data_IF_370736180623
#
_entry.id   IF_370736180623
#
_cell.length_a   1.000
_cell.length_b   1.000
_cell.length_c   1.000
_cell.angle_alpha   90.00
_cell.angle_beta   90.00
_cell.angle_gamma   90.00
#
_symmetry.space_group_name_H-M   'P 1'
#
loop_
_entity.id
_entity.type
_entity.pdbx_description
1 polymer ?
#
# COMPACT_ATOMS: atom_id res chain seq x y z
N UNK A 1 50.64 12.23 -49.59
CA UNK A 1 51.90 11.50 -49.13
C UNK A 1 50.46 10.88 -47.54
N UNK A 2 49.75 9.61 -47.88
CA UNK A 2 48.63 9.34 -47.06
C UNK A 2 49.49 8.47 -45.98
N UNK A 3 49.46 8.50 -44.26
CA UNK A 3 50.30 7.99 -43.51
C UNK A 3 49.46 6.92 -43.37
N UNK A 4 49.86 5.52 -43.36
CA UNK A 4 49.22 4.67 -43.28
C UNK A 4 49.38 4.46 -41.72
N UNK A 5 48.26 4.39 -40.88
CA UNK A 5 48.33 3.48 -39.40
C UNK A 5 49.26 2.23 -39.31
N UNK A 6 50.45 1.84 -38.53
CA UNK A 6 50.95 0.54 -38.67
C UNK A 6 50.29 -0.35 -37.95
N UNK A 7 50.02 -1.80 -38.33
CA UNK A 7 49.44 -3.00 -38.39
C UNK A 7 49.64 -2.47 -36.43
N UNK A 8 50.82 -2.73 -36.00
CA UNK A 8 51.15 -2.38 -34.57
C UNK A 8 50.27 -1.86 -33.52
N UNK A 9 49.78 -0.06 -34.07
CA UNK A 9 48.78 1.06 -33.66
C UNK A 9 47.63 0.48 -33.72
N UNK A 10 47.38 -0.69 -35.23
CA UNK A 10 45.87 -0.45 -35.03
C UNK A 10 45.88 -1.38 -33.95
N UNK A 11 46.82 -3.24 -34.11
CA UNK A 11 46.48 -4.00 -32.53
C UNK A 11 46.19 -3.56 -31.35
N UNK A 12 47.08 -2.58 -30.79
CA UNK A 12 47.14 -1.92 -29.72
C UNK A 12 45.44 -1.25 -29.63
N UNK A 13 45.51 -0.53 -30.79
CA UNK A 13 43.99 0.44 -30.67
C UNK A 13 42.65 -0.53 -30.41
N UNK A 14 42.67 -1.72 -30.84
CA UNK A 14 41.63 -2.97 -31.01
C UNK A 14 41.98 -3.83 -29.61
N UNK A 15 42.70 -3.94 -28.94
CA UNK A 15 43.33 -4.64 -28.04
C UNK A 15 42.95 -3.21 -26.57
N UNK A 16 43.38 -2.17 -26.62
CA UNK A 16 42.24 -1.38 -25.93
C UNK A 16 41.03 -0.65 -25.69
N UNK A 17 40.60 -1.26 -27.21
CA UNK A 17 39.12 -1.12 -27.50
C UNK A 17 38.24 -2.73 -26.75
N UNK A 18 38.81 -3.83 -26.93
CA UNK A 18 38.20 -4.62 -26.55
C UNK A 18 38.40 -5.15 -25.01
N UNK A 19 39.48 -4.57 -23.99
CA UNK A 19 39.88 -4.33 -22.43
C UNK A 19 38.83 -3.37 -21.81
N UNK A 20 38.60 -2.26 -22.75
CA UNK A 20 37.54 -1.15 -22.06
C UNK A 20 35.81 -1.74 -22.66
N UNK A 21 35.78 -2.37 -23.29
CA UNK A 21 34.34 -2.90 -23.35
C UNK A 21 34.01 -3.93 -22.37
N UNK A 22 34.65 -4.96 -21.99
CA UNK A 22 34.91 -5.89 -20.91
C UNK A 22 35.08 -5.46 -20.03
N UNK A 23 35.00 -3.63 -19.15
CA UNK A 23 35.60 -3.49 -18.14
C UNK A 23 33.44 -3.45 -17.12
N UNK A 24 34.08 -3.35 -16.25
CA UNK A 24 32.77 -2.97 -15.14
C UNK A 24 32.81 -1.94 -13.89
N UNK A 25 31.66 -1.13 -13.97
CA UNK A 25 32.01 -0.19 -13.07
C UNK A 25 31.00 -0.06 -11.92
N UNK A 26 31.51 0.03 -10.93
CA UNK A 26 30.97 0.29 -9.46
C UNK A 26 29.76 1.42 -9.87
N UNK A 27 28.35 0.79 -9.22
CA UNK A 27 27.39 1.84 -9.31
C UNK A 27 27.06 1.62 -7.90
N UNK A 28 26.41 0.66 -7.19
CA UNK A 28 25.87 0.83 -5.85
C UNK A 28 26.60 0.23 -4.92
N UNK A 29 26.75 0.91 -4.00
CA UNK A 29 27.27 0.00 -2.16
C UNK A 29 26.73 -0.86 -1.90
N UNK A 30 26.93 -1.47 -1.01
CA UNK A 30 26.33 -2.97 -0.50
C UNK A 30 25.18 -2.31 0.68
N UNK A 31 25.35 -0.91 1.20
CA UNK A 31 24.49 -0.52 1.91
C UNK A 31 22.85 0.01 1.22
N UNK A 32 23.21 0.38 -0.14
CA UNK A 32 22.11 1.31 -0.89
C UNK A 32 21.32 -0.33 -1.60
N UNK A 33 22.09 -0.98 -1.71
CA UNK A 33 21.15 -2.70 -2.11
C UNK A 33 20.43 -3.45 -1.01
N UNK A 34 20.81 -3.11 0.34
CA UNK A 34 20.22 -3.80 1.40
C UNK A 34 18.90 -2.48 1.85
N UNK A 35 19.44 -1.50 1.60
CA UNK A 35 18.12 -0.55 1.70
C UNK A 35 16.97 -0.84 0.24
N UNK A 36 17.38 -0.98 -0.37
CA UNK A 36 16.59 -1.48 -1.74
C UNK A 36 15.86 -3.07 -1.48
N UNK A 37 16.44 -3.49 -1.22
CA UNK A 37 16.22 -4.95 -0.66
C UNK A 37 14.89 -4.77 0.31
N UNK A 38 15.05 -4.22 1.57
CA UNK A 38 14.22 -3.53 2.83
C UNK A 38 13.32 -3.09 2.27
N UNK A 39 13.19 -1.99 1.48
CA UNK A 39 12.24 -1.33 0.79
C UNK A 39 11.44 -2.27 0.05
N UNK A 40 11.99 -2.92 -0.90
CA UNK A 40 11.32 -3.73 -1.91
C UNK A 40 10.31 -4.88 -0.95
N UNK A 41 10.68 -5.39 0.14
CA UNK A 41 10.03 -6.42 0.86
C UNK A 41 8.92 -5.11 1.87
N UNK A 42 9.08 -4.95 2.27
CA UNK A 42 8.04 -3.34 3.02
C UNK A 42 7.05 -3.37 2.38
N UNK A 43 7.73 -2.44 1.26
CA UNK A 43 6.72 -2.16 -0.03
C UNK A 43 5.86 -3.33 -0.54
N UNK A 44 6.03 -4.31 -0.57
CA UNK A 44 5.44 -5.51 -1.25
C UNK A 44 4.47 -5.87 -0.32
N UNK A 45 4.89 -6.14 1.10
CA UNK A 45 4.40 -6.40 2.30
C UNK A 45 3.22 -5.37 2.18
N UNK A 46 3.18 -3.99 2.17
CA UNK A 46 2.05 -3.25 2.44
C UNK A 46 1.18 -3.13 0.93
N UNK A 47 1.81 -3.34 0.30
CA UNK A 47 1.31 -3.72 -1.01
C UNK A 47 -0.17 -5.07 -0.83
N UNK A 48 0.05 -6.04 -0.67
CA UNK A 48 -0.10 -7.33 -0.73
C UNK A 48 -1.12 -7.52 0.73
N UNK A 49 -1.25 -6.42 1.68
CA UNK A 49 -1.74 -6.53 2.40
C UNK A 49 -2.92 -5.56 2.40
N UNK A 50 -2.61 -3.91 2.00
CA UNK A 50 -3.07 -3.21 1.77
C UNK A 50 -4.13 -2.85 0.87
N UNK A 51 -3.70 -3.51 -0.53
CA UNK A 51 -4.70 -3.79 -1.39
C UNK A 51 -6.20 -4.42 -1.24
N UNK A 52 -6.04 -5.64 -0.48
CA UNK A 52 -7.31 -6.32 -0.55
C UNK A 52 -7.50 -6.13 0.58
N UNK A 53 -7.00 -5.12 1.20
CA UNK A 53 -8.44 -3.94 2.67
C UNK A 53 -8.89 -3.44 1.79
N UNK A 54 -8.67 -2.32 0.78
CA UNK A 54 -9.50 -1.47 -0.06
C UNK A 54 -10.41 -2.00 -0.99
N UNK A 55 -10.07 -3.24 -1.30
CA UNK A 55 -11.13 -4.10 -2.46
C UNK A 55 -11.38 -5.59 -1.56
N UNK A 56 -12.14 -5.30 -0.96
CA UNK A 56 -12.52 -6.68 0.09
C UNK A 56 -13.57 -7.45 -0.42
N UNK A 57 -14.14 -7.10 -1.50
CA UNK A 57 -15.37 -7.90 -2.07
C UNK A 57 -14.45 -8.43 -3.03
N UNK A 58 -13.49 -8.33 -4.05
CA UNK A 58 -12.56 -9.56 -5.08
C UNK A 58 -12.30 -10.62 -4.43
N UNK A 59 -12.24 -11.65 -5.16
CA UNK A 59 -12.05 -12.90 -4.36
C UNK A 59 -11.08 -13.37 -4.31
N UNK A 60 -9.86 -12.49 -5.08
CA UNK A 60 -8.18 -12.46 -4.59
C UNK A 60 -8.07 -12.04 -3.11
N UNK A 61 -8.78 -11.05 -2.93
CA UNK A 61 -8.89 -10.29 -1.69
C UNK A 61 -9.19 -10.94 -0.67
N UNK A 62 -10.26 -11.91 -0.80
CA UNK A 62 -10.93 -12.56 0.29
C UNK A 62 -9.81 -14.09 0.55
N UNK A 63 -9.22 -14.55 -0.62
CA UNK A 63 -8.10 -15.10 -0.28
C UNK A 63 -6.95 -15.15 0.31
N UNK A 64 -6.21 -13.35 -0.49
CA UNK A 64 -4.61 -13.17 0.60
C UNK A 64 -5.46 -12.53 2.42
N UNK A 65 -6.26 -11.95 2.47
CA UNK A 65 -7.13 -11.74 4.02
C UNK A 65 -6.91 -13.68 4.97
N UNK A 66 -7.32 -14.28 4.29
CA UNK A 66 -7.38 -15.58 4.67
C UNK A 66 -5.93 -16.17 4.97
N UNK A 67 -5.41 -16.07 4.05
CA UNK A 67 -3.63 -15.97 4.09
C UNK A 67 -3.24 -15.83 5.04
N UNK A 68 -3.46 -14.47 5.68
CA UNK A 68 -2.39 -13.90 6.47
C UNK A 68 -3.03 -14.31 7.93
N UNK A 69 -3.86 -15.02 8.24
CA UNK A 69 -4.90 -15.49 9.01
C UNK A 69 -6.04 -14.40 9.26
N UNK A 70 -6.83 -14.13 8.21
CA UNK A 70 -7.99 -13.22 8.89
C UNK A 70 -7.96 -11.27 8.51
N UNK A 71 -8.51 -10.88 9.00
CA UNK A 71 -8.55 -9.20 9.40
C UNK A 71 -7.48 -8.84 10.22
N UNK A 72 -7.41 -9.20 11.25
CA UNK A 72 -6.15 -9.18 12.24
C UNK A 72 -4.85 -9.23 11.58
N UNK A 73 -4.91 -9.98 11.30
CA UNK A 73 -3.36 -10.79 10.92
C UNK A 73 -3.03 -10.04 9.47
N UNK A 74 -3.70 -9.40 7.93
CA UNK A 74 -3.78 -8.94 7.17
C UNK A 74 -3.14 -7.47 8.11
N UNK A 75 -3.96 -6.61 8.89
CA UNK A 75 -3.70 -5.41 9.37
C UNK A 75 -2.22 -5.21 10.28
N UNK A 76 -2.33 -6.52 10.83
CA UNK A 76 -0.77 -6.74 11.94
C UNK A 76 0.37 -6.75 10.82
N UNK A 77 0.33 -7.41 9.79
CA UNK A 77 1.34 -7.69 8.88
C UNK A 77 1.79 -6.28 8.58
N UNK A 78 0.49 -5.53 8.13
CA UNK A 78 0.19 -4.28 7.03
C UNK A 78 1.03 -3.60 7.91
N UNK A 79 1.16 -3.15 9.38
CA UNK A 79 1.23 -2.61 10.20
C UNK A 79 2.91 -2.78 10.42
N UNK A 80 2.95 -3.19 10.69
CA UNK A 80 4.56 -4.11 10.95
C UNK A 80 5.34 -3.79 9.55
N UNK A 81 4.96 -3.89 8.46
CA UNK A 81 5.50 -3.16 7.21
C UNK A 81 5.46 -2.15 7.21
N UNK A 82 4.91 -1.20 7.62
CA UNK A 82 4.84 0.14 7.92
C UNK A 82 5.70 0.28 8.67
N UNK A 83 5.93 0.52 9.76
CA UNK A 83 6.94 0.35 10.76
C UNK A 83 8.17 -0.19 10.25
N UNK A 84 8.68 -0.97 9.30
CA UNK A 84 9.35 -1.75 9.06
C UNK A 84 10.19 0.04 7.82
N UNK A 85 8.92 0.09 7.10
CA UNK A 85 9.56 0.95 6.02
C UNK A 85 10.03 2.66 6.87
N UNK A 86 9.12 2.89 7.97
CA UNK A 86 9.41 3.95 8.47
C UNK A 86 10.80 4.14 9.64
N UNK A 87 11.35 2.93 9.65
CA UNK A 87 12.71 2.74 10.32
C UNK A 87 13.44 3.04 9.44
N UNK A 88 13.49 2.29 8.03
CA UNK A 88 14.28 2.55 6.88
C UNK A 88 14.29 3.81 6.13
N UNK A 89 13.28 4.12 6.48
CA UNK A 89 13.48 5.64 5.80
C UNK A 89 14.54 6.82 6.51
N UNK A 90 13.87 6.46 7.72
CA UNK A 90 14.59 7.10 8.82
C UNK A 90 16.38 6.93 8.79
N UNK A 91 16.51 5.94 8.40
CA UNK A 91 18.47 5.15 8.38
C UNK A 91 18.34 5.74 6.89
N UNK A 92 17.41 5.69 6.02
CA UNK A 92 17.55 6.38 4.38
C UNK A 92 18.20 8.14 4.32
N UNK A 93 17.51 8.35 5.05
CA UNK A 93 17.93 9.94 5.52
C UNK A 93 19.33 10.35 6.19
N UNK A 94 19.69 9.66 7.26
CA UNK A 94 20.77 9.49 8.12
C UNK A 94 21.94 9.41 7.06
N UNK A 95 21.29 8.17 6.04
CA UNK A 95 22.40 7.42 5.09
C UNK A 95 23.05 8.88 4.09
N UNK A 96 21.84 9.15 3.60
CA UNK A 96 22.21 10.05 2.43
C UNK A 96 22.83 11.64 3.06
N UNK A 97 22.46 12.13 4.47
CA UNK A 97 22.67 13.36 5.24
C UNK A 97 24.73 13.15 5.40
N UNK A 98 25.02 11.51 5.67
CA UNK A 98 26.34 11.01 5.62
C UNK A 98 27.36 11.05 4.41
N UNK A 99 26.31 10.75 3.46
CA UNK A 99 27.21 10.91 2.01
C UNK A 99 26.94 12.21 1.39
N UNK A 100 26.52 13.62 2.08
CA UNK A 100 26.76 14.62 1.88
C UNK A 100 27.36 15.67 3.02
N UNK A 101 27.33 15.23 3.62
CA UNK A 101 28.23 15.64 4.62
C UNK A 101 29.64 15.54 4.88
N UNK A 102 29.67 13.92 5.24
CA UNK A 102 31.01 12.78 5.58
C UNK A 102 32.00 12.92 4.20
N UNK A 103 31.03 12.29 3.44
CA UNK A 103 31.88 12.06 2.30
C UNK A 103 31.88 12.35 1.10
N UNK A 104 30.86 13.76 0.79
CA UNK A 104 30.77 15.41 0.23
C UNK A 104 30.29 14.89 -1.17
N UNK A 105 29.59 13.44 -1.54
CA UNK A 105 29.03 12.85 -2.72
C UNK A 105 28.13 14.40 -3.45
N UNK A 106 28.66 14.34 -4.11
CA UNK A 106 27.17 15.47 -4.90
C UNK A 106 25.64 15.26 -4.84
N UNK A 107 25.00 16.27 -4.85
CA UNK A 107 23.73 16.47 -4.68
C UNK A 107 23.33 15.88 -6.10
N UNK A 108 23.19 14.50 -6.57
CA UNK A 108 23.16 13.99 -7.91
C UNK A 108 21.49 13.55 -8.17
N UNK A 109 20.78 13.12 -6.90
CA UNK A 109 19.79 13.03 -7.02
C UNK A 109 18.65 14.07 -7.10
N UNK A 110 18.97 15.43 -6.88
CA UNK A 110 18.15 16.75 -6.54
C UNK A 110 18.04 16.76 -8.11
N UNK A 111 15.91 17.13 -8.52
CA UNK A 111 16.11 17.45 -9.40
C UNK A 111 16.26 18.64 -10.07
N UNK A 112 17.09 18.86 -11.38
CA UNK A 112 17.45 20.16 -12.11
C UNK A 112 16.95 20.42 -13.39
N UNK A 113 17.24 21.34 -13.60
CA UNK A 113 16.69 22.71 -15.31
C UNK A 113 17.31 21.15 -16.27
N UNK A 114 18.37 20.53 -16.18
CA UNK A 114 18.73 19.62 -16.49
C UNK A 114 17.86 18.77 -17.13
N UNK A 115 17.49 18.20 -16.32
CA UNK A 115 16.32 16.78 -16.01
C UNK A 115 15.52 16.96 -16.92
N UNK A 116 14.93 17.99 -16.92
CA UNK A 116 13.19 18.70 -17.97
C UNK A 116 14.31 18.78 -19.61
N UNK A 117 14.95 19.60 -19.44
CA UNK A 117 16.21 19.81 -21.15
C UNK A 117 16.18 18.03 -21.59
N UNK A 118 16.72 16.86 -20.49
CA UNK A 118 17.11 15.80 -21.13
C UNK A 118 15.61 14.64 -21.22
N UNK A 119 14.83 15.35 -20.09
CA UNK A 119 13.09 14.51 -20.66
C UNK A 119 12.83 14.78 -21.95
N UNK A 120 13.00 16.02 -22.09
CA UNK A 120 12.30 16.55 -23.43
C UNK A 120 13.02 16.44 -24.81
N UNK A 121 14.50 16.18 -24.16
CA UNK A 121 15.40 15.69 -25.65
C UNK A 121 14.82 13.95 -25.70
N UNK A 122 14.64 13.50 -24.46
CA UNK A 122 14.39 11.80 -24.82
C UNK A 122 13.13 11.52 -25.52
N UNK A 123 12.21 12.44 -25.39
CA UNK A 123 10.74 12.60 -25.41
C UNK A 123 10.68 12.80 -27.31
N UNK A 124 11.85 13.68 -27.85
CA UNK A 124 12.19 14.02 -28.93
C UNK A 124 12.81 13.43 -29.36
N UNK A 125 13.37 12.32 -29.48
CA UNK A 125 14.36 10.98 -30.08
C UNK A 125 13.67 10.16 -29.92
N UNK A 126 12.64 10.24 -28.94
CA UNK A 126 11.76 8.61 -29.06
C UNK A 126 10.58 8.87 -30.19
N UNK A 127 10.58 10.47 -30.66
CA UNK A 127 9.53 10.52 -31.65
C UNK A 127 9.95 10.14 -33.07
N UNK A 128 11.35 10.16 -33.66
CA UNK A 128 12.40 10.42 -34.06
C UNK A 128 12.46 11.52 -34.32
N UNK A 129 12.38 12.76 -33.75
CA UNK A 129 12.52 14.26 -33.78
C UNK A 129 14.08 14.86 -33.57
N UNK A 130 14.85 13.48 -32.77
CA UNK A 130 16.31 13.92 -32.52
C UNK A 130 16.62 12.83 -33.29
N UNK A 131 18.13 12.93 -34.00
CA UNK A 131 19.32 11.91 -34.41
C UNK A 131 19.43 10.98 -32.94
N UNK A 132 19.91 12.16 -31.87
CA UNK A 132 20.85 11.51 -31.19
C UNK A 132 20.12 11.41 -29.87
N UNK A 133 20.65 9.88 -28.65
CA UNK A 133 19.96 10.09 -27.56
C UNK A 133 20.26 11.45 -26.39
N UNK A 134 20.24 11.79 -25.57
CA UNK A 134 20.58 12.65 -24.33
C UNK A 134 21.46 11.79 -23.25
N UNK A 135 22.75 12.73 -23.57
CA UNK A 135 23.65 12.08 -22.36
C UNK A 135 23.69 12.40 -21.09
N UNK A 136 23.12 11.22 -20.71
CA UNK A 136 23.00 11.53 -19.23
C UNK A 136 23.99 10.73 -17.94
N UNK A 137 23.82 11.65 -17.06
CA UNK A 137 24.57 11.72 -15.82
C UNK A 137 24.48 10.51 -14.93
N UNK A 138 24.98 9.70 -13.78
CA UNK A 138 24.66 8.84 -12.83
C UNK A 138 23.79 8.63 -12.43
N UNK A 139 22.47 9.48 -12.38
CA UNK A 139 21.51 9.71 -12.21
C UNK A 139 20.45 9.87 -13.55
N UNK A 140 19.47 9.37 -14.07
CA UNK A 140 19.07 10.11 -15.55
C UNK A 140 18.13 10.28 -14.52
N UNK A 141 17.13 10.93 -15.43
CA UNK A 141 15.85 12.11 -14.91
C UNK A 141 14.67 11.34 -14.67
N UNK A 142 14.32 9.64 -14.99
CA UNK A 142 13.50 8.83 -14.86
C UNK A 142 13.65 8.81 -13.47
N UNK A 143 15.30 7.85 -13.31
CA UNK A 143 15.47 7.62 -12.16
C UNK A 143 15.20 8.41 -11.33
N UNK A 144 15.55 9.70 -11.23
CA UNK A 144 15.34 10.63 -10.20
C UNK A 144 13.61 11.07 -10.11
N UNK A 145 12.87 10.58 -11.40
CA UNK A 145 11.58 11.13 -10.78
C UNK A 145 10.89 9.90 -9.56
N UNK A 146 11.05 8.34 -10.34
CA UNK A 146 11.12 7.46 -9.33
C UNK A 146 11.35 7.48 -8.17
N UNK A 147 12.54 8.43 -7.74
CA UNK A 147 12.79 8.41 -6.23
C UNK A 147 12.24 8.86 -5.59
N UNK A 148 11.88 10.48 -6.35
CA UNK A 148 11.04 11.71 -5.77
C UNK A 148 9.36 10.99 -5.72
N UNK A 149 8.80 10.44 -6.18
CA UNK A 149 7.80 9.94 -6.15
C UNK A 149 7.67 9.07 -5.31
N UNK A 150 8.53 7.66 -4.65
CA UNK A 150 9.06 7.16 -3.83
C UNK A 150 8.78 7.72 -2.30
N UNK A 151 9.80 8.97 -2.25
CA UNK A 151 9.93 9.86 -1.04
C UNK A 151 8.41 10.69 -1.10
N UNK A 152 8.02 11.08 -1.82
CA UNK A 152 6.66 11.91 -1.81
C UNK A 152 5.94 11.04 -1.52
N UNK A 153 5.71 9.58 -2.15
CA UNK A 153 4.51 8.60 -1.77
C UNK A 153 4.48 7.94 -0.23
N UNK A 154 5.71 7.68 0.30
CA UNK A 154 6.11 7.24 1.70
C UNK A 154 5.62 8.32 2.97
N UNK A 155 5.91 9.41 2.49
CA UNK A 155 5.37 10.52 3.42
C UNK A 155 4.02 11.11 3.19
N UNK A 156 3.26 11.07 2.03
CA UNK A 156 1.84 10.97 2.17
C UNK A 156 1.10 9.54 2.53
N UNK A 157 1.49 8.87 2.26
CA UNK A 157 1.05 7.20 2.95
C UNK A 157 1.67 7.21 4.40
N UNK A 158 2.29 7.77 5.42
CA UNK A 158 2.95 7.73 6.30
C UNK A 158 1.85 8.46 7.43
N UNK A 159 1.61 10.09 6.52
CA UNK A 159 0.89 10.77 7.38
C UNK A 159 -0.69 10.63 7.26
N UNK A 160 -1.13 9.49 5.96
CA UNK A 160 -2.77 9.33 5.53
C UNK A 160 -2.03 8.15 6.52
N UNK A 161 -1.70 7.70 6.70
CA UNK A 161 -1.76 5.92 7.38
C UNK A 161 -2.01 6.01 8.71
N UNK A 162 -1.23 7.36 9.35
CA UNK A 162 -1.43 7.80 10.94
C UNK A 162 -2.62 7.84 10.85
N UNK A 163 -2.98 8.60 10.01
CA UNK A 163 -4.54 9.37 10.22
C UNK A 163 -5.79 7.92 10.63
N UNK A 164 -5.63 7.30 10.02
CA UNK A 164 -6.56 6.06 9.90
C UNK A 164 -6.12 4.68 10.99
N UNK A 165 -4.78 4.93 11.46
CA UNK A 165 -4.69 4.44 12.51
C UNK A 165 -4.91 5.31 13.71
N UNK A 166 -4.72 5.81 13.85
CA UNK A 166 -5.15 6.73 15.17
C UNK A 166 -6.41 7.92 14.70
N UNK A 167 -7.51 7.74 14.57
CA UNK A 167 -8.30 8.76 13.97
C UNK A 167 -8.65 10.01 15.10
N UNK A 168 -8.66 8.89 16.24
CA UNK A 168 -9.31 9.62 17.76
C UNK A 168 -8.24 11.10 17.66
N UNK A 169 -6.94 10.61 17.56
CA UNK A 169 -5.74 11.32 18.11
C UNK A 169 -5.69 12.38 16.92
N UNK A 170 -5.83 12.27 15.93
CA UNK A 170 -6.41 12.94 14.37
C UNK A 170 -7.46 14.11 14.52
N UNK A 171 -8.67 14.13 14.88
CA UNK A 171 -9.91 14.73 15.13
C UNK A 171 -9.65 15.67 16.00
N UNK A 172 -8.51 15.40 17.48
CA UNK A 172 -8.63 15.87 18.07
C UNK A 172 -7.53 17.61 17.46
N UNK A 173 -7.19 17.65 16.53
CA UNK A 173 -6.24 18.31 15.88
C UNK A 173 -6.96 18.65 14.94
N UNK A 174 -7.42 17.85 13.87
CA UNK A 174 -8.11 18.09 12.71
C UNK A 174 -9.28 17.90 12.36
N UNK A 175 -10.46 18.52 12.00
CA UNK A 175 -11.65 18.04 11.99
C UNK A 175 -11.79 17.07 11.34
N UNK A 176 -13.12 16.16 11.59
CA UNK A 176 -13.92 15.08 11.27
C UNK A 176 -13.13 14.38 9.68
N UNK A 177 -13.46 15.55 8.85
CA UNK A 177 -13.69 15.22 7.41
C UNK A 177 -12.41 14.48 7.02
N UNK A 178 -10.93 14.73 7.53
CA UNK A 178 -9.54 14.70 7.19
C UNK A 178 -9.66 12.95 7.59
N UNK A 179 -10.66 12.24 7.66
CA UNK A 179 -10.48 11.04 8.02
C UNK A 179 -10.90 10.35 7.08
N UNK A 180 -11.61 10.74 6.16
CA UNK A 180 -12.46 9.97 5.10
C UNK A 180 -11.57 10.49 3.68
N UNK A 181 -10.70 11.78 4.02
CA UNK A 181 -10.24 12.27 3.05
C UNK A 181 -8.64 11.42 2.94
N UNK A 182 -8.16 11.06 4.02
CA UNK A 182 -7.37 10.41 4.36
C UNK A 182 -7.08 9.11 3.95
N UNK A 183 -8.90 8.29 3.86
CA UNK A 183 -8.72 7.22 3.31
C UNK A 183 -8.60 6.78 1.59
N UNK A 184 -9.65 7.87 1.69
CA UNK A 184 -9.39 7.89 -0.26
C UNK A 184 -8.06 8.75 -0.37
N UNK A 185 -6.95 9.24 -0.11
CA UNK A 185 -5.73 9.94 -0.33
C UNK A 185 -4.88 8.34 -0.25
N UNK A 186 -4.88 8.03 0.82
CA UNK A 186 -4.40 6.61 1.23
C UNK A 186 -4.19 5.04 0.16
N UNK A 187 -5.96 5.27 -0.20
CA UNK A 187 -6.39 3.83 -1.42
C UNK A 187 -5.69 4.47 -2.39
N UNK A 188 -6.10 5.63 -2.93
CA UNK A 188 -5.55 6.12 -4.47
C UNK A 188 -4.24 5.94 -4.82
N UNK A 189 -3.58 6.20 -3.50
CA UNK A 189 -1.59 7.15 -3.42
C UNK A 189 -1.25 4.97 -3.38
N UNK A 190 -1.77 4.77 -2.46
CA UNK A 190 -1.48 3.06 -2.43
C UNK A 190 -1.22 2.23 -4.23
N UNK A 191 -2.24 2.25 -4.97
CA UNK A 191 -2.90 2.33 -6.31
C UNK A 191 -1.98 2.67 -7.18
N UNK A 192 -1.58 4.05 -7.27
CA UNK A 192 -0.76 4.86 -8.03
C UNK A 192 0.89 4.22 -7.40
N UNK A 193 1.15 4.18 -6.32
CA UNK A 193 2.13 3.56 -5.80
C UNK A 193 2.60 1.88 -6.58
N UNK A 194 1.43 1.26 -6.64
CA UNK A 194 1.84 -0.19 -7.12
C UNK A 194 2.16 -0.37 -8.54
N UNK A 195 0.97 0.49 -9.05
CA UNK A 195 0.97 0.89 -10.98
C UNK A 195 1.66 1.17 -11.15
N UNK A 196 2.80 2.65 -10.54
CA UNK A 196 3.78 2.81 -10.49
C UNK A 196 5.43 2.44 -10.73
N UNK A 197 5.30 1.73 -9.86
CA UNK A 197 6.14 0.37 -9.35
C UNK A 197 6.18 -0.54 -10.69
N UNK A 198 4.89 -1.53 -10.80
CA UNK A 198 4.99 -2.65 -12.06
C UNK A 198 4.65 -1.88 -13.48
N UNK A 199 3.95 -1.09 -13.89
CA UNK A 199 4.28 -0.67 -15.42
C UNK A 199 5.38 0.21 -15.43
N UNK A 200 6.37 1.43 -14.61
CA UNK A 200 7.18 1.95 -14.80
C UNK A 200 8.46 1.40 -14.56
N UNK A 201 8.58 1.23 -13.19
CA UNK A 201 9.88 0.81 -12.84
C UNK A 201 10.08 -0.72 -12.99
N UNK A 202 9.39 -1.35 -12.92
CA UNK A 202 9.84 -2.90 -13.56
C UNK A 202 10.10 -3.10 -14.83
N UNK A 203 9.33 -2.31 -15.66
CA UNK A 203 9.46 -1.60 -17.02
C UNK A 203 11.00 -1.54 -17.47
N UNK A 204 11.51 -0.58 -17.02
CA UNK A 204 12.29 0.60 -17.19
C UNK A 204 13.63 -0.46 -17.24
N UNK A 205 13.64 -1.09 -15.57
CA UNK A 205 14.83 -1.89 -15.08
C UNK A 205 14.80 -3.33 -15.30
N UNK A 206 13.46 -3.95 -15.41
CA UNK A 206 13.56 -5.47 -15.58
C UNK A 206 13.17 -5.92 -16.80
N UNK A 207 12.58 -4.84 -17.49
CA UNK A 207 11.93 -5.71 -19.37
C UNK A 207 12.63 -4.66 -20.33
N UNK A 208 12.75 -3.42 -19.91
CA UNK A 208 13.73 -2.62 -21.12
C UNK A 208 15.09 -2.89 -20.86
N UNK A 209 16.40 -2.53 -20.07
CA UNK A 209 17.13 -2.28 -19.65
C UNK A 209 18.14 -3.53 -19.11
N UNK A 210 16.40 -4.64 -18.36
CA UNK A 210 17.63 -5.66 -17.49
C UNK A 210 18.70 -5.40 -17.08
N UNK A 211 18.37 -4.39 -15.84
CA UNK A 211 19.66 -3.34 -15.02
C UNK A 211 19.84 -4.27 -13.98
N UNK A 212 20.90 -5.41 -13.85
CA UNK A 212 21.23 -6.11 -12.32
C UNK A 212 22.15 -5.08 -11.61
N UNK A 213 22.41 -3.78 -11.47
CA UNK A 213 23.42 -3.10 -10.74
C UNK A 213 22.48 -3.11 -9.38
N UNK A 214 21.67 -3.34 -8.79
CA UNK A 214 21.28 -3.02 -7.67
C UNK A 214 21.15 -4.28 -6.92
N UNK A 215 21.18 -5.46 -7.49
CA UNK A 215 21.89 -7.12 -6.83
C UNK A 215 23.37 -7.09 -7.00
N UNK A 216 23.88 -6.52 -8.32
CA UNK A 216 25.23 -7.28 -7.98
C UNK A 216 26.15 -5.79 -7.65
N UNK A 217 26.15 -4.70 -7.43
CA UNK A 217 26.41 -3.30 -7.44
C UNK A 217 26.97 -3.05 -8.75
N UNK A 218 27.40 -3.34 -9.44
CA UNK A 218 27.93 -3.15 -10.91
C UNK A 218 27.14 -3.01 -12.57
N UNK A 219 27.24 -2.09 -13.26
CA UNK A 219 27.20 -1.95 -14.60
C UNK A 219 27.84 -2.23 -15.68
N UNK A 220 28.23 -3.13 -16.53
CA UNK A 220 28.95 -3.19 -17.79
C UNK A 220 29.30 -1.67 -18.41
N UNK A 221 30.42 -1.49 -19.40
CA UNK A 221 31.10 -1.01 -20.29
C UNK A 221 29.48 -0.15 -21.01
N UNK A 222 28.74 -1.47 -21.74
CA UNK A 222 27.83 -0.85 -22.56
C UNK A 222 26.46 -0.61 -21.96
N UNK A 223 26.22 -1.04 -20.63
CA UNK A 223 24.90 -0.62 -19.83
C UNK A 223 25.42 1.00 -19.28
N UNK A 224 26.72 1.57 -19.11
CA UNK A 224 27.24 2.62 -18.89
C UNK A 224 26.81 3.70 -19.86
N UNK A 225 27.13 3.41 -21.22
CA UNK A 225 27.60 4.05 -22.66
C UNK A 225 26.02 4.08 -22.58
N UNK A 226 25.05 3.14 -22.77
CA UNK A 226 23.77 3.21 -23.11
C UNK A 226 22.69 4.72 -21.67
N UNK A 227 22.83 4.19 -20.78
CA UNK A 227 21.92 4.84 -19.72
C UNK A 227 23.08 6.20 -19.14
N UNK A 228 24.02 5.91 -19.05
CA UNK A 228 24.86 7.42 -18.37
C UNK A 228 26.04 7.38 -18.58
N UNK A 229 26.01 7.93 -20.16
CA UNK A 229 26.67 8.24 -21.12
C UNK A 229 27.63 9.49 -20.62
N UNK A 230 27.54 10.79 -20.11
CA UNK A 230 27.57 11.29 -19.49
C UNK A 230 28.84 11.29 -18.32
N UNK A 231 28.65 9.90 -17.57
CA UNK A 231 29.17 9.87 -16.23
C UNK A 231 30.26 8.53 -16.80
N UNK A 232 29.88 8.21 -17.82
CA UNK A 232 31.22 7.11 -18.20
C UNK A 232 32.28 7.96 -18.52
N UNK A 233 32.26 9.41 -19.86
CA UNK A 233 33.17 10.00 -20.27
C UNK A 233 33.93 10.26 -18.94
N UNK A 234 33.18 11.20 -17.93
CA UNK A 234 33.85 11.61 -16.82
C UNK A 234 34.73 10.32 -15.92
N UNK A 235 34.18 9.20 -15.96
CA UNK A 235 35.19 7.67 -15.59
C UNK A 235 36.57 7.62 -16.25
N UNK A 236 36.21 7.27 -17.48
CA UNK A 236 36.58 7.21 -18.75
C UNK A 236 38.28 8.35 -18.39
N UNK A 237 37.83 9.99 -18.66
CA UNK A 237 38.84 10.83 -18.16
C UNK A 237 39.45 11.15 -17.08
N UNK A 238 38.98 9.84 -15.88
CA UNK A 238 39.69 10.00 -14.51
C UNK A 238 39.33 11.26 -13.65
N UNK A 239 37.84 12.36 -14.29
CA UNK A 239 37.74 13.09 -13.91
C UNK A 239 36.55 13.33 -12.83
N UNK A 240 36.37 11.88 -12.34
CA UNK A 240 35.81 11.50 -11.09
C UNK A 240 36.45 12.48 -9.79
N UNK A 241 35.53 13.00 -8.97
CA UNK A 241 35.60 13.67 -7.85
C UNK A 241 36.15 12.76 -6.96
N UNK A 242 37.32 12.88 -6.23
CA UNK A 242 37.67 11.76 -5.14
C UNK A 242 36.90 12.05 -3.97
N UNK A 243 37.10 11.21 -2.95
CA UNK A 243 36.51 11.06 -1.63
C UNK A 243 37.56 11.91 -0.77
N UNK A 244 36.85 12.65 -0.18
CA UNK A 244 37.75 13.15 0.97
C UNK A 244 38.87 12.61 1.93
N UNK A 245 40.10 12.97 2.08
CA UNK A 245 40.82 12.54 2.50
C UNK A 245 40.36 11.77 3.86
N UNK A 246 40.72 10.81 4.11
CA UNK A 246 40.38 9.65 5.47
C UNK A 246 40.85 10.41 7.08
N UNK A 247 41.38 11.50 7.21
CA UNK A 247 41.69 12.23 8.37
C UNK A 247 40.47 13.60 8.59
N UNK A 248 40.06 13.83 6.96
CA UNK A 248 38.89 14.74 7.14
C UNK A 248 37.64 13.72 7.44
N UNK A 249 37.49 12.63 6.83
CA UNK A 249 36.35 11.96 6.90
C UNK A 249 36.21 11.74 8.21
N UNK A 250 36.82 11.13 8.89
CA UNK A 250 37.04 10.57 10.23
C UNK A 250 37.10 12.16 11.36
N UNK A 251 37.63 13.07 11.24
CA UNK A 251 36.96 14.50 11.92
C UNK A 251 35.59 14.63 11.56
N UNK A 252 35.18 14.54 10.81
CA UNK A 252 33.54 14.63 9.93
C UNK A 252 32.14 13.68 10.67
N UNK A 253 32.80 12.32 10.65
CA UNK A 253 32.50 11.58 10.82
C UNK A 253 32.38 11.63 12.77
N UNK A 254 33.85 12.25 13.39
CA UNK A 254 33.04 11.86 14.92
C UNK A 254 32.15 13.26 15.41
N UNK A 255 31.50 14.19 14.51
CA UNK A 255 30.65 15.17 14.72
C UNK A 255 29.01 14.72 14.23
N UNK A 256 29.26 13.89 13.16
CA UNK A 256 28.21 13.74 12.51
C UNK A 256 27.33 12.33 13.21
N UNK A 257 28.45 10.78 13.60
CA UNK A 257 27.66 9.72 14.22
C UNK A 257 26.86 10.53 15.64
N UNK A 258 27.30 11.47 16.42
CA UNK A 258 26.53 11.74 17.66
C UNK A 258 25.07 12.43 17.37
N UNK A 259 25.64 13.63 16.74
CA UNK A 259 24.71 14.27 16.14
C UNK A 259 23.20 13.23 15.79
N UNK A 260 23.69 12.37 14.19
CA UNK A 260 22.73 11.54 13.74
C UNK A 260 21.94 10.44 14.90
N UNK A 261 23.16 10.10 16.08
CA UNK A 261 22.11 8.97 17.05
C UNK A 261 21.52 9.80 17.87
N UNK A 262 21.59 10.82 17.82
CA UNK A 262 20.14 11.85 18.72
C UNK A 262 19.04 12.58 17.69
N UNK A 263 19.37 12.44 16.79
CA UNK A 263 18.41 12.28 15.73
C UNK A 263 17.56 11.36 15.48
N UNK A 264 18.05 10.22 15.46
CA UNK A 264 18.07 8.88 15.00
C UNK A 264 16.88 8.33 16.29
N UNK A 265 17.46 8.71 17.66
CA UNK A 265 16.82 8.30 18.82
C UNK A 265 15.42 9.25 18.71
N UNK A 266 15.63 10.54 18.88
CA UNK A 266 14.49 11.24 18.76
C UNK A 266 13.67 10.21 17.58
N UNK A 267 13.50 10.88 16.10
CA UNK A 267 12.58 9.76 15.27
C UNK A 267 12.43 8.76 16.02
N UNK A 268 13.16 7.56 16.36
CA UNK A 268 12.63 6.45 16.59
C UNK A 268 11.72 6.22 17.90
N UNK A 269 11.94 7.38 19.06
CA UNK A 269 11.11 7.62 20.11
C UNK A 269 9.60 8.45 19.62
N UNK A 270 9.58 9.11 18.43
CA UNK A 270 8.67 9.93 18.19
C UNK A 270 7.81 8.33 17.04
N UNK A 271 8.89 7.59 16.42
CA UNK A 271 8.39 6.56 15.68
C UNK A 271 7.57 5.33 17.00
N UNK A 272 8.10 5.39 18.17
CA UNK A 272 7.26 4.62 18.67
C UNK A 272 6.05 5.22 19.74
N UNK A 273 6.28 6.33 19.86
CA UNK A 273 5.03 7.68 20.52
C UNK A 273 3.98 7.59 19.46
N UNK A 274 4.15 7.72 17.93
CA UNK A 274 3.56 8.12 17.07
C UNK A 274 2.38 6.61 16.94
N UNK A 275 3.18 5.32 16.75
CA UNK A 275 2.43 4.17 16.71
C UNK A 275 1.68 3.39 18.58
N UNK A 276 2.35 3.93 19.81
CA UNK A 276 1.61 3.60 20.64
C UNK A 276 0.70 4.21 21.52
N UNK A 277 -0.06 5.03 20.79
CA UNK A 277 -0.98 6.09 20.84
C UNK A 277 -2.05 5.74 20.37
N UNK A 278 -2.11 4.46 20.95
CA UNK A 278 -3.64 3.96 20.21
C UNK A 278 -4.96 4.17 21.32
N UNK A 279 -5.74 5.25 20.49
CA UNK A 279 -6.69 6.11 20.87
C UNK A 279 -7.39 5.60 19.47
N UNK A 280 -8.26 4.02 19.35
CA UNK A 280 -9.20 3.36 18.27
C UNK A 280 -10.62 3.80 19.16
N UNK A 281 -11.51 3.82 18.31
CA UNK A 281 -12.69 4.50 18.11
C UNK A 281 -13.37 3.04 18.48
N UNK A 282 -12.65 1.60 18.87
CA UNK A 282 -13.86 0.87 19.43
C UNK A 282 -13.03 -0.17 20.35
N UNK A 283 -13.96 0.01 21.19
CA UNK A 283 -13.81 -0.50 22.42
C UNK A 283 -13.83 -2.01 22.18
N UNK A 284 -12.33 -2.89 22.07
CA UNK A 284 -13.01 -4.09 21.84
C UNK A 284 -13.99 -4.67 22.79
N UNK A 285 -15.03 -5.42 22.94
CA UNK A 285 -15.68 -5.80 23.35
C UNK A 285 -15.07 -7.16 24.18
N UNK A 286 -15.22 -7.88 25.13
CA UNK A 286 -14.13 -9.02 25.77
C UNK A 286 -14.81 -10.09 24.57
N UNK A 287 -14.26 -10.91 24.22
CA UNK A 287 -14.44 -12.40 23.84
C UNK A 287 -15.38 -12.75 24.43
N UNK A 288 -17.02 -12.97 23.47
CA UNK A 288 -18.29 -13.10 24.22
C UNK A 288 -17.56 -14.67 25.18
N UNK A 289 -17.93 -14.92 26.36
CA UNK A 289 -17.57 -15.41 27.26
C UNK A 289 -18.45 -16.41 26.37
N UNK A 290 -17.97 -17.94 26.02
CA UNK A 290 -18.97 -18.63 25.52
C UNK A 290 -20.15 -19.13 26.75
N UNK A 291 -20.71 -18.69 26.85
CA UNK A 291 -22.06 -18.48 28.08
C UNK A 291 -22.84 -19.46 27.19
N UNK A 292 -22.21 -21.24 27.47
CA UNK A 292 -23.81 -21.82 27.64
C UNK A 292 -24.66 -21.41 27.82
N UNK A 293 -25.29 -21.03 26.96
CA UNK A 293 -27.19 -20.74 26.83
C UNK A 293 -27.37 -21.88 27.05
N UNK A 294 -27.89 -21.83 29.05
CA UNK A 294 -28.37 -23.18 29.09
C UNK A 294 -30.25 -23.70 28.79
N UNK A 295 -30.25 -24.72 27.50
CA UNK A 295 -31.54 -25.16 26.87
C UNK A 295 -31.95 -25.55 27.54
N UNK A 296 -33.06 -25.46 28.92
CA UNK A 296 -33.39 -26.64 29.29
C UNK A 296 -33.97 -27.23 28.72
N UNK A 297 -33.96 -29.13 28.72
CA UNK A 297 -34.31 -29.79 27.81
C UNK A 297 -35.70 -30.39 28.09
N UNK A 298 -36.19 -29.53 28.71
CA UNK A 298 -37.70 -29.37 28.59
C UNK A 298 -38.41 -27.83 29.11
N UNK A 299 -38.95 -27.69 27.43
CA UNK A 299 -40.53 -26.72 27.66
C UNK A 299 -41.00 -27.31 28.18
N UNK A 300 -41.73 -26.00 29.53
CA UNK A 300 -42.82 -26.10 30.49
C UNK A 300 -44.54 -27.02 29.14
N UNK A 301 -44.38 -27.94 29.97
CA UNK A 301 -45.86 -28.72 29.28
C UNK A 301 -47.06 -27.79 28.94
N UNK A 302 -47.28 -27.61 27.92
CA UNK A 302 -48.46 -26.43 27.52
C UNK A 302 -49.55 -27.16 27.78
N UNK A 303 -50.44 -26.56 29.04
CA UNK A 303 -51.77 -27.11 29.45
C UNK A 303 -52.74 -27.38 28.30
N UNK A 304 -53.41 -28.56 28.68
CA UNK A 304 -54.05 -30.00 27.95
C UNK A 304 -55.21 -28.71 27.21
N UNK A 305 -55.39 -28.74 26.13
CA UNK A 305 -56.54 -28.07 25.55
C UNK A 305 -57.54 -28.48 26.15
N UNK A 306 -59.02 -27.56 26.17
CA UNK A 306 -60.43 -28.08 26.92
C UNK A 306 -60.67 -28.43 25.81
N UNK A 307 -61.74 -30.03 26.06
CA UNK A 307 -62.47 -30.62 24.92
C UNK A 307 -63.37 -29.85 24.16
N UNK A 308 -63.42 -29.60 22.96
CA UNK A 308 -64.52 -28.90 22.57
C UNK A 308 -65.46 -29.72 22.37
N UNK A 309 -67.17 -29.65 22.46
CA UNK A 309 -68.05 -30.12 22.20
C UNK A 309 -68.47 -30.78 21.26
N UNK A 310 -68.61 -32.07 20.94
CA UNK A 310 -69.21 -32.95 19.96
C UNK A 310 -70.78 -32.21 18.82
N UNK A 311 -70.16 -31.97 17.75
CA UNK A 311 -70.98 -31.61 16.94
C UNK A 311 -71.38 -33.25 16.27
N UNK A 312 -72.42 -33.53 15.97
CA UNK A 312 -72.70 -35.04 15.23
C UNK A 312 -73.17 -34.73 13.92
N UNK A 313 -72.70 -35.68 13.15
CA UNK A 313 -72.79 -35.88 11.52
C UNK A 313 -73.05 -35.06 10.64
N UNK A 314 -72.61 -35.50 9.97
CA UNK A 314 -72.74 -36.68 8.21
C UNK A 314 -72.18 -36.91 7.28
N UNK A 315 -71.98 -38.02 7.22
CA UNK A 315 -71.17 -38.39 5.67
C UNK A 315 -70.32 -38.00 4.51
N UNK A 316 -69.84 -39.24 4.15
CA UNK A 316 -69.49 -39.34 3.05
C UNK A 316 -67.69 -39.53 2.60
N UNK A 317 -67.31 -40.29 2.67
CA UNK A 317 -66.32 -41.59 1.68
C UNK A 317 -65.09 -40.46 1.18
N UNK A 318 -63.70 -40.98 1.28
CA UNK A 318 -62.52 -40.51 1.20
C UNK A 318 -61.85 -40.00 -0.50
N UNK A 319 -60.93 -39.00 0.08
CA UNK A 319 -59.52 -38.59 -1.35
C UNK A 319 -58.96 -38.42 -0.32
N UNK A 320 -57.39 -39.34 -1.22
CA UNK A 320 -56.53 -39.63 -1.39
C UNK A 320 -55.43 -38.20 -0.80
N UNK A 321 -54.52 -38.45 0.16
CA UNK A 321 -53.80 -37.69 0.72
C UNK A 321 -52.83 -36.79 -0.41
N UNK A 322 -53.03 -35.65 -0.57
CA UNK A 322 -52.08 -35.00 -1.03
C UNK A 322 -51.33 -33.93 -0.39
N UNK A 323 -50.06 -33.87 -0.77
CA UNK A 323 -48.88 -33.49 0.42
C UNK A 323 -48.95 -32.11 0.04
N UNK A 324 -49.34 -31.58 0.86
CA UNK A 324 -49.85 -30.03 0.86
C UNK A 324 -48.71 -29.29 1.35
N UNK A 325 -47.88 -28.36 0.09
CA UNK A 325 -47.10 -27.37 0.81
C UNK A 325 -47.11 -26.72 1.98
N UNK A 326 -45.91 -26.60 2.73
CA UNK A 326 -46.02 -25.36 3.86
C UNK A 326 -46.63 -24.16 3.16
N UNK A 327 -47.57 -23.69 3.77
CA UNK A 327 -47.90 -22.18 3.41
C UNK A 327 -47.32 -21.41 3.80
N UNK A 328 -46.81 -20.37 2.55
CA UNK A 328 -46.02 -19.15 2.95
C UNK A 328 -46.38 -18.11 3.92
N UNK A 329 -45.16 -17.47 4.85
CA UNK A 329 -45.89 -16.71 5.74
C UNK A 329 -46.62 -15.66 5.19
N UNK A 330 -47.87 -15.01 5.72
CA UNK A 330 -48.53 -13.91 5.53
C UNK A 330 -47.67 -12.66 5.28
N UNK A 331 -48.03 -12.16 3.98
CA UNK A 331 -47.17 -11.16 3.34
C UNK A 331 -47.86 -10.25 4.47
N UNK A 332 -46.60 -9.37 4.70
CA UNK A 332 -46.33 -8.09 5.63
C UNK A 332 -47.12 -6.84 5.43
N UNK A 333 -48.14 -6.18 5.48
CA UNK A 333 -48.68 -5.26 5.09
C UNK A 333 -48.01 -3.77 4.97
N UNK A 334 -47.80 -3.29 3.70
CA UNK A 334 -46.93 -2.14 3.67
C UNK A 334 -47.76 -1.03 4.85
N UNK A 335 -46.61 -0.32 5.22
CA UNK A 335 -46.74 0.70 6.09
C UNK A 335 -46.24 1.91 6.16
N UNK A 336 -46.50 3.08 6.35
CA UNK A 336 -45.57 4.37 6.89
C UNK A 336 -44.24 4.09 7.22
N UNK A 337 -43.13 4.42 6.91
CA UNK A 337 -42.03 4.57 8.23
C UNK A 337 -42.15 5.42 9.17
N UNK A 338 -43.09 5.42 10.19
CA UNK A 338 -43.15 6.83 11.08
C UNK A 338 -41.58 7.03 12.08
N UNK A 339 -41.93 7.87 12.85
CA UNK A 339 -40.75 8.10 13.40
C UNK A 339 -39.84 7.22 14.54
N UNK A 340 -39.43 5.84 14.54
CA UNK A 340 -38.73 4.81 14.84
C UNK A 340 -37.20 4.71 13.87
N UNK A 341 -37.03 5.79 13.35
CA UNK A 341 -35.48 6.09 12.95
C UNK A 341 -34.53 5.70 13.58
N UNK A 342 -34.61 5.36 14.54
CA UNK A 342 -33.38 4.71 15.31
C UNK A 342 -32.73 3.55 14.35
N UNK A 343 -33.66 2.43 13.95
CA UNK A 343 -33.27 0.74 13.28
C UNK A 343 -32.32 1.22 11.94
N UNK A 344 -33.38 1.87 11.08
CA UNK A 344 -33.04 2.59 9.83
C UNK A 344 -31.95 3.04 9.87
N UNK A 345 -31.19 4.13 10.46
CA UNK A 345 -30.08 4.88 10.32
C UNK A 345 -28.97 3.94 11.01
N UNK A 346 -28.78 2.40 11.21
CA UNK A 346 -27.75 1.73 11.27
C UNK A 346 -27.22 1.20 10.21
N UNK A 347 -28.04 1.41 9.05
CA UNK A 347 -27.43 0.66 7.45
C UNK A 347 -27.76 1.72 6.56
N UNK A 348 -28.86 2.87 6.99
CA UNK A 348 -28.80 4.21 6.04
C UNK A 348 -27.99 5.37 6.68
N UNK A 349 -27.70 6.19 6.04
CA UNK A 349 -26.65 6.95 6.52
C UNK A 349 -27.37 8.91 6.41
N UNK A 350 -27.22 9.64 7.71
CA UNK A 350 -27.82 10.59 7.83
C UNK A 350 -27.13 11.72 6.85
N UNK A 351 -25.93 11.92 6.60
CA UNK A 351 -24.88 12.38 5.88
C UNK A 351 -24.25 11.65 4.39
N UNK A 352 -25.28 11.14 3.84
CA UNK A 352 -25.35 11.17 2.24
C UNK A 352 -24.42 10.49 1.22
N UNK A 353 -23.97 9.17 1.52
CA UNK A 353 -22.92 8.46 0.82
C UNK A 353 -23.46 7.14 0.75
N UNK A 354 -24.95 6.75 1.25
CA UNK A 354 -25.74 5.45 0.74
C UNK A 354 -27.26 6.01 0.57
N UNK A 355 -27.62 5.14 -0.30
CA UNK A 355 -29.09 5.34 -1.10
C UNK A 355 -29.97 5.96 0.27
N UNK A 356 -31.03 7.00 0.33
CA UNK A 356 -31.91 7.80 1.23
C UNK A 356 -32.91 6.33 1.78
N UNK A 357 -33.07 6.59 3.39
CA UNK A 357 -34.20 5.44 3.76
C UNK A 357 -35.70 5.64 2.80
N UNK A 358 -35.95 4.60 2.77
CA UNK A 358 -37.09 4.61 2.02
C UNK A 358 -38.53 5.44 2.43
N UNK A 359 -39.42 5.85 1.81
CA UNK A 359 -40.66 6.25 2.71
C UNK A 359 -41.47 5.07 2.94
N UNK A 360 -41.29 4.10 2.36
CA UNK A 360 -42.16 2.89 2.65
C UNK A 360 -41.49 1.94 2.20
N UNK A 361 -41.95 0.34 2.56
CA UNK A 361 -41.25 -0.77 1.95
C UNK A 361 -42.07 -1.57 0.74
N UNK A 362 -43.06 -0.73 0.06
CA UNK A 362 -43.79 -1.68 -1.04
C UNK A 362 -43.77 -2.74 -1.48
N UNK A 363 -42.05 -2.36 -2.00
CA UNK A 363 -41.81 -2.91 -2.71
C UNK A 363 -40.82 -3.91 -2.35
N UNK A 364 -40.77 -4.21 -1.27
CA UNK A 364 -39.65 -5.19 -0.83
C UNK A 364 -40.51 -6.44 -0.18
N UNK A 365 -39.46 -7.58 -0.19
CA UNK A 365 -39.61 -8.83 0.21
C UNK A 365 -39.78 -9.24 1.35
N UNK A 366 -41.11 -10.12 1.72
CA UNK A 366 -41.03 -10.65 3.09
C UNK A 366 -39.65 -11.00 4.02
N UNK A 367 -38.77 -11.54 3.21
CA UNK A 367 -37.35 -12.05 4.17
C UNK A 367 -36.70 -10.74 4.35
N UNK A 368 -36.78 -9.77 3.21
CA UNK A 368 -35.86 -8.58 4.08
C UNK A 368 -36.55 -7.89 5.42
N UNK A 369 -38.16 -7.44 5.14
CA UNK A 369 -38.32 -7.02 6.05
C UNK A 369 -38.20 -7.54 8.00
N UNK A 370 -37.67 -9.57 7.60
CA UNK A 370 -37.58 -9.79 8.90
C UNK A 370 -36.30 -9.86 9.46
N UNK A 371 -35.20 -9.09 8.23
CA UNK A 371 -33.80 -9.23 9.12
C UNK A 371 -33.84 -7.86 9.67
N UNK A 372 -34.88 -7.31 9.62
CA UNK A 372 -35.51 -5.82 10.40
C UNK A 372 -36.01 -5.92 11.74
N UNK A 373 -37.36 -6.47 11.24
CA UNK A 373 -38.81 -6.67 12.87
C UNK A 373 -37.88 -7.89 13.63
N UNK A 374 -37.30 -9.09 13.19
CA UNK A 374 -36.97 -9.71 14.19
C UNK A 374 -36.45 -9.23 15.52
N UNK A 375 -35.39 -8.53 15.38
CA UNK A 375 -34.96 -7.73 16.88
C UNK A 375 -35.60 -7.22 17.47
N UNK A 376 -37.18 -6.32 16.97
CA UNK A 376 -37.94 -5.95 17.64
C UNK A 376 -38.77 -7.23 18.16
N UNK A 377 -39.35 -7.93 17.87
CA UNK A 377 -40.72 -8.90 17.77
C UNK A 377 -40.03 -9.45 19.69
N UNK A 378 -38.45 -9.52 19.64
CA UNK A 378 -37.88 -10.19 20.19
C UNK A 378 -37.48 -9.63 21.72
N UNK A 379 -37.28 -8.28 21.40
CA UNK A 379 -37.60 -6.92 22.63
C UNK A 379 -39.37 -7.05 23.17
N UNK A 380 -39.85 -6.62 22.45
CA UNK A 380 -41.62 -6.67 23.13
C UNK A 380 -42.21 -7.63 23.70
N UNK A 381 -41.74 -9.21 23.27
CA UNK A 381 -42.03 -9.95 24.15
C UNK A 381 -41.36 -10.41 25.65
N UNK A 382 -40.87 -9.51 26.39
CA UNK A 382 -39.80 -9.48 27.50
C UNK A 382 -40.14 -8.50 27.98
#
# INVERSE_FOLDING_TARGET
>A
MAAGTTPATAAKGKERAMTEQTRTFERFGILERIEHFLLLLSFTLLAITGLPQKFATWSISKTLIRGFGGIEGTRSVHHTAAVLLIILSIFHVLYVFYKIYVLRRPLSMLPGLQDVRDGIHMVAYNLGLSPTKPAMDRYNFAEKIEYWAVVWGTLIMGLTGYMLWNPIATTRILPGEFIPAAKAAHGFEAILAVLSILTWHVYHVHLKYFNRSMFTGRLSYHEMEEEHAAELKRRLQGAERPLPPPHERWRRSRLYLPVAGVLAAFALLFTYYFFTIEQTAITTLPPQENVNVYIPDRLPKLPTATPIPVRLAEAGVPERLQVERTPEPPAISSHPVDDARGDCLSCHNVYGYIAPAPIEHAERTNDICLDCHAVAEEVARR
#
